data_IF_541383146448
#
_entry.id   IF_541383146448
#
_cell.length_a   1.000
_cell.length_b   1.000
_cell.length_c   1.000
_cell.angle_alpha   90.00
_cell.angle_beta   90.00
_cell.angle_gamma   90.00
#
_symmetry.space_group_name_H-M   'P 1'
#
loop_
_entity.id
_entity.type
_entity.pdbx_description
1 polymer ?
#
# COMPACT_ATOMS: atom_id res chain seq x y z
N UNK A 1 -10.40 -7.52 -12.47
CA UNK A 1 -10.08 -5.81 -12.51
C UNK A 1 -8.56 -5.86 -12.86
N UNK A 2 -8.58 -4.47 -12.56
CA UNK A 2 -7.20 -3.46 -12.50
C UNK A 2 -6.92 -2.05 -11.61
N UNK A 3 -5.90 -2.05 -10.74
CA UNK A 3 -5.84 -0.67 -10.72
C UNK A 3 -4.36 0.11 -11.14
N UNK A 4 -5.05 1.57 -11.79
CA UNK A 4 -4.14 1.67 -12.56
C UNK A 4 -4.49 3.41 -12.39
N UNK A 5 -3.64 4.76 -12.56
CA UNK A 5 -3.47 5.72 -12.94
C UNK A 5 -3.78 5.91 -14.19
N UNK A 6 -4.68 6.68 -14.82
CA UNK A 6 -5.34 6.69 -16.14
C UNK A 6 -4.05 7.12 -17.28
N UNK A 7 -3.58 8.04 -16.58
CA UNK A 7 -2.15 8.72 -17.85
C UNK A 7 -2.35 8.85 -19.08
N UNK A 8 -3.45 10.05 -19.48
CA UNK A 8 -3.96 10.33 -20.81
C UNK A 8 -4.71 9.11 -21.41
N UNK A 9 -5.29 7.91 -20.92
CA UNK A 9 -5.91 7.00 -21.55
C UNK A 9 -7.24 7.23 -21.47
N UNK A 10 -8.16 7.48 -22.91
CA UNK A 10 -9.54 7.49 -22.69
C UNK A 10 -10.32 6.68 -21.74
N UNK A 11 -11.25 7.43 -20.79
CA UNK A 11 -11.95 6.78 -19.39
C UNK A 11 -12.79 5.64 -20.17
N UNK A 12 -13.69 6.54 -21.41
CA UNK A 12 -14.82 5.38 -21.75
C UNK A 12 -14.20 4.30 -22.28
N UNK A 13 -12.87 4.45 -22.54
CA UNK A 13 -12.50 2.84 -23.33
C UNK A 13 -11.82 2.02 -22.68
N UNK A 14 -11.48 2.51 -21.42
CA UNK A 14 -11.23 1.48 -20.00
C UNK A 14 -12.38 0.78 -19.35
N UNK A 15 -13.18 1.91 -19.65
CA UNK A 15 -14.83 1.22 -18.69
C UNK A 15 -15.23 0.34 -19.67
N UNK A 16 -15.10 0.04 -21.11
CA UNK A 16 -15.62 -0.20 -21.76
C UNK A 16 -15.15 -1.98 -22.21
N UNK A 17 -13.81 -1.70 -21.78
CA UNK A 17 -12.81 -2.75 -21.31
C UNK A 17 -12.74 -3.72 -20.46
N UNK A 18 -13.39 -3.26 -19.49
CA UNK A 18 -13.44 -3.48 -17.81
C UNK A 18 -14.75 -3.71 -17.95
N UNK A 19 -16.18 -3.45 -18.47
CA UNK A 19 -17.21 -4.33 -18.61
C UNK A 19 -17.17 -5.43 -19.33
N UNK A 20 -16.58 -5.34 -20.41
CA UNK A 20 -16.65 -6.13 -21.11
C UNK A 20 -16.47 -7.74 -20.65
N UNK A 21 -15.30 -7.80 -19.93
CA UNK A 21 -14.85 -9.02 -19.05
C UNK A 21 -15.59 -8.91 -17.10
N UNK A 22 -16.60 -8.38 -17.29
CA UNK A 22 -16.99 -8.55 -15.99
C UNK A 22 -16.05 -8.16 -15.01
N UNK A 23 -14.97 -7.20 -14.95
CA UNK A 23 -14.14 -6.77 -14.28
C UNK A 23 -14.16 -5.35 -13.29
N UNK A 24 -13.24 -5.16 -12.94
CA UNK A 24 -13.70 -3.34 -12.19
C UNK A 24 -12.07 -2.53 -12.25
N UNK A 25 -12.21 -1.49 -12.37
CA UNK A 25 -11.33 -0.66 -12.15
C UNK A 25 -11.02 0.19 -11.04
N UNK A 26 -9.99 0.34 -10.58
CA UNK A 26 -9.83 1.62 -9.30
C UNK A 26 -8.54 2.51 -9.85
N UNK A 27 -8.74 3.81 -9.64
CA UNK A 27 -7.95 4.74 -10.34
C UNK A 27 -6.65 4.67 -9.42
N UNK A 28 -5.43 5.34 -9.61
CA UNK A 28 -4.27 5.87 -8.70
C UNK A 28 -4.28 7.42 -9.21
N UNK A 29 -4.59 7.95 -8.32
CA UNK A 29 -4.88 9.70 -8.00
C UNK A 29 -3.31 10.58 -7.62
N UNK A 30 -3.04 11.23 -8.19
CA UNK A 30 -1.75 12.34 -7.42
C UNK A 30 -2.68 13.35 -6.34
N UNK A 31 -1.78 13.43 -5.45
CA UNK A 31 -2.50 14.39 -4.09
C UNK A 31 -2.13 16.06 -4.90
N UNK A 32 -3.28 16.41 -4.81
CA UNK A 32 -2.73 18.07 -4.96
C UNK A 32 -1.66 18.76 -3.77
N UNK A 33 -0.89 19.80 -4.39
CA UNK A 33 0.28 19.86 -3.46
C UNK A 33 0.04 21.37 -2.94
N UNK A 34 -0.32 22.40 -3.54
CA UNK A 34 -0.80 23.49 -3.17
C UNK A 34 -2.47 23.32 -3.86
N UNK A 35 -3.10 24.73 -3.22
CA UNK A 35 -4.22 25.03 -3.38
C UNK A 35 -4.46 25.45 -4.94
N UNK A 36 -3.63 26.05 -6.08
CA UNK A 36 -3.86 25.78 -7.02
C UNK A 36 -3.95 24.72 -8.22
N UNK A 37 -3.81 23.20 -7.30
CA UNK A 37 -4.16 21.96 -8.25
C UNK A 37 -5.49 21.56 -8.10
N UNK A 38 -6.27 22.13 -7.21
CA UNK A 38 -7.35 21.81 -6.72
C UNK A 38 -8.13 21.30 -8.23
N UNK A 39 -8.34 22.49 -8.98
CA UNK A 39 -8.90 21.66 -10.56
C UNK A 39 -8.53 20.96 -11.28
N UNK A 40 -7.10 20.28 -11.28
CA UNK A 40 -6.33 19.53 -12.30
C UNK A 40 -6.99 18.36 -11.21
N UNK A 41 -7.32 18.26 -9.87
CA UNK A 41 -7.33 17.14 -9.21
C UNK A 41 -9.02 16.46 -9.27
N UNK A 42 -9.62 17.51 -9.18
CA UNK A 42 -11.61 17.38 -9.52
C UNK A 42 -11.37 17.16 -11.44
N UNK A 43 -10.67 17.34 -11.72
CA UNK A 43 -10.31 16.87 -13.37
C UNK A 43 -10.15 14.99 -13.34
N UNK A 44 -8.72 15.21 -12.86
CA UNK A 44 -9.07 13.45 -12.47
C UNK A 44 -9.78 12.52 -11.96
N UNK A 45 -10.18 13.21 -10.39
CA UNK A 45 -11.25 12.90 -9.85
C UNK A 45 -12.64 12.23 -10.77
N UNK A 46 -12.66 13.22 -11.53
CA UNK A 46 -14.47 12.99 -13.19
C UNK A 46 -13.71 12.29 -13.53
N UNK A 47 -12.52 12.19 -14.55
CA UNK A 47 -12.06 11.49 -15.42
C UNK A 47 -11.37 9.91 -14.81
N UNK A 48 -11.50 9.69 -13.74
CA UNK A 48 -11.22 8.38 -12.91
C UNK A 48 -13.32 7.79 -12.54
N UNK A 49 -13.63 8.77 -12.32
CA UNK A 49 -15.29 7.99 -12.34
C UNK A 49 -16.07 8.00 -13.95
N UNK A 50 -15.56 8.72 -14.65
CA UNK A 50 -15.90 8.36 -16.36
C UNK A 50 -15.70 6.93 -16.68
N UNK A 51 -14.31 6.47 -16.25
CA UNK A 51 -13.33 5.04 -16.12
C UNK A 51 -14.24 3.89 -15.74
N UNK A 52 -15.33 4.42 -14.50
CA UNK A 52 -15.76 3.12 -13.75
C UNK A 52 -15.29 3.15 -12.66
N UNK A 53 -14.44 3.80 -11.82
CA UNK A 53 -14.12 3.58 -10.54
C UNK A 53 -14.97 4.42 -9.52
N UNK A 54 -15.28 3.72 -8.42
CA UNK A 54 -15.98 3.62 -7.28
C UNK A 54 -14.70 4.07 -5.88
N UNK A 55 -13.59 3.19 -6.36
CA UNK A 55 -12.28 3.75 -5.54
C UNK A 55 -11.50 4.07 -6.54
N UNK A 56 -10.36 5.16 -5.58
CA UNK A 56 -9.22 5.31 -5.92
C UNK A 56 -8.04 5.34 -5.10
N UNK A 57 -7.04 4.72 -5.26
CA UNK A 57 -5.86 4.72 -4.67
C UNK A 57 -5.18 6.21 -4.09
N UNK A 58 -4.50 6.39 -3.90
CA UNK A 58 -3.39 7.63 -3.17
C UNK A 58 -1.93 7.17 -2.66
N UNK A 59 -1.29 7.89 -1.82
CA UNK A 59 0.20 7.69 -1.31
C UNK A 59 0.35 9.07 -0.98
N UNK A 60 0.55 9.45 0.21
CA UNK A 60 0.77 10.35 1.05
C UNK A 60 2.14 11.30 0.54
N UNK A 61 3.16 10.51 0.85
CA UNK A 61 4.90 10.83 0.74
C UNK A 61 5.81 10.12 -0.42
N UNK A 62 4.83 9.59 -1.02
CA UNK A 62 5.82 9.33 -2.27
C UNK A 62 7.18 8.69 -2.18
N UNK A 63 6.85 7.99 -0.94
CA UNK A 63 8.34 7.31 -0.77
C UNK A 63 8.66 6.53 0.93
N UNK A 64 9.64 6.36 1.38
CA UNK A 64 9.93 5.72 2.73
C UNK A 64 10.23 7.14 3.97
N UNK A 65 9.79 6.76 4.63
CA UNK A 65 9.68 7.77 5.70
C UNK A 65 10.81 7.85 6.81
N UNK A 66 11.75 6.76 6.66
CA UNK A 66 13.31 6.78 7.00
C UNK A 66 14.35 7.52 6.05
N UNK A 67 14.01 7.87 4.91
CA UNK A 67 14.51 8.51 3.40
C UNK A 67 14.29 9.29 3.42
N UNK A 68 13.12 9.61 3.61
CA UNK A 68 12.57 11.32 3.20
C UNK A 68 12.42 12.35 4.04
N UNK A 69 12.63 11.74 5.51
CA UNK A 69 12.35 12.70 6.53
C UNK A 69 13.64 12.73 7.18
N UNK A 70 14.28 13.61 7.57
CA UNK A 70 15.44 13.77 8.95
C UNK A 70 15.50 13.88 10.10
N UNK A 71 14.68 14.89 10.49
CA UNK A 71 13.53 15.07 11.60
C UNK A 71 12.43 14.59 12.20
N UNK A 72 11.75 14.91 13.32
CA UNK A 72 11.06 14.31 13.44
C UNK A 72 9.74 15.65 13.09
N UNK A 73 10.03 17.10 13.13
CA UNK A 73 9.67 18.34 12.95
C UNK A 73 9.23 18.31 11.03
N UNK A 74 10.26 17.62 10.67
CA UNK A 74 9.86 17.67 9.01
C UNK A 74 8.75 16.73 9.19
N UNK A 75 8.76 15.91 9.44
CA UNK A 75 7.73 14.55 9.54
C UNK A 75 6.28 14.85 10.55
N UNK A 76 6.34 16.22 10.97
CA UNK A 76 5.22 16.46 11.53
C UNK A 76 4.44 17.33 10.71
N UNK A 77 5.26 18.10 10.20
CA UNK A 77 4.61 19.16 9.20
C UNK A 77 4.04 18.53 8.13
N UNK A 78 4.81 17.65 7.60
CA UNK A 78 4.13 16.80 6.61
C UNK A 78 2.44 15.59 6.96
N UNK A 79 2.75 15.51 7.88
CA UNK A 79 1.56 14.97 8.44
C UNK A 79 0.15 15.83 8.75
N UNK A 80 0.60 16.92 9.49
CA UNK A 80 -0.51 18.35 9.46
C UNK A 80 -0.96 18.33 7.88
N UNK A 81 -0.06 18.70 7.14
CA UNK A 81 -0.09 18.93 5.54
C UNK A 81 -1.03 18.08 4.55
N UNK A 82 -0.38 16.75 5.13
CA UNK A 82 -1.48 15.33 4.06
C UNK A 82 -2.75 15.51 5.02
N UNK A 83 -3.01 15.75 6.11
CA UNK A 83 -4.59 15.86 7.00
C UNK A 83 -5.02 17.12 6.15
N UNK A 84 -4.83 18.35 6.25
CA UNK A 84 -4.93 19.02 5.18
C UNK A 84 -5.73 19.50 3.97
N UNK A 85 -4.65 18.45 2.48
CA UNK A 85 -4.97 18.43 1.90
C UNK A 85 -6.83 17.65 1.80
N UNK A 86 -6.36 16.58 2.58
CA UNK A 86 -7.59 15.65 2.54
C UNK A 86 -9.01 15.70 2.91
N UNK A 87 -9.04 16.94 3.85
CA UNK A 87 -9.98 17.31 4.21
C UNK A 87 -10.78 18.47 2.88
N UNK A 88 -9.44 19.17 2.41
CA UNK A 88 -9.35 20.12 1.40
C UNK A 88 -10.49 18.89 0.01
N UNK A 89 -10.00 18.44 -0.40
CA UNK A 89 -10.15 17.14 -1.92
C UNK A 89 -11.76 16.52 -1.39
N UNK A 90 -11.82 16.60 0.15
CA UNK A 90 -13.37 15.52 0.61
C UNK A 90 -14.20 16.10 -0.57
N UNK A 91 -15.10 17.47 -0.27
CA UNK A 91 -16.26 18.05 -1.04
C UNK A 91 -15.85 17.70 -2.27
N UNK A 92 -14.84 17.49 -2.91
CA UNK A 92 -14.54 17.26 -4.60
C UNK A 92 -14.88 15.83 -4.96
N UNK A 93 -13.87 14.77 -3.96
CA UNK A 93 -14.62 13.49 -3.76
C UNK A 93 -15.94 12.95 -3.97
N UNK A 94 -16.96 13.83 -2.76
CA UNK A 94 -18.06 13.82 -2.25
C UNK A 94 -19.58 14.09 -3.47
N UNK A 95 -18.82 15.32 -4.41
CA UNK A 95 -19.49 15.69 -5.31
C UNK A 95 -19.31 14.73 -6.43
N UNK A 96 -18.59 14.19 -6.92
CA UNK A 96 -17.76 12.80 -7.62
C UNK A 96 -18.41 11.67 -7.42
N UNK A 97 -18.92 11.06 -6.24
CA UNK A 97 -19.12 9.92 -5.46
C UNK A 97 -17.84 8.88 -5.89
N UNK A 98 -16.83 9.64 -5.53
CA UNK A 98 -15.10 8.73 -5.61
C UNK A 98 -14.88 8.39 -4.09
N UNK A 99 -14.48 7.65 -3.35
CA UNK A 99 -13.83 7.30 -2.54
C UNK A 99 -12.55 7.11 -2.63
N UNK A 100 -11.57 7.80 -1.72
CA UNK A 100 -10.51 7.73 -2.15
C UNK A 100 -9.85 6.70 -0.83
N UNK A 101 -8.59 5.76 -1.51
CA UNK A 101 -7.93 5.09 -0.51
C UNK A 101 -6.54 5.52 -0.10
N UNK A 102 -5.87 5.96 1.16
CA UNK A 102 -4.97 5.90 1.32
C UNK A 102 -4.13 5.00 1.56
N UNK A 103 -3.27 4.72 0.87
CA UNK A 103 -2.80 3.59 0.97
C UNK A 103 -1.37 3.58 2.40
N UNK A 104 -1.65 2.52 3.22
CA UNK A 104 -0.37 2.31 4.50
C UNK A 104 1.09 1.74 3.37
N UNK A 105 1.70 2.99 3.14
CA UNK A 105 2.69 2.50 2.66
C UNK A 105 4.33 2.30 3.39
N UNK A 106 4.39 3.11 3.23
CA UNK A 106 6.26 2.87 4.24
C UNK A 106 6.26 4.36 4.89
N UNK A 107 5.61 5.19 5.06
CA UNK A 107 5.18 6.92 5.53
C UNK A 107 5.06 7.23 6.84
N UNK A 108 3.57 6.38 7.22
CA UNK A 108 2.73 6.67 8.10
C UNK A 108 2.68 5.03 8.96
N UNK A 109 2.48 4.98 10.05
CA UNK A 109 2.49 3.88 10.95
C UNK A 109 0.94 3.49 10.75
N UNK A 110 0.51 1.97 11.06
CA UNK A 110 -1.11 2.18 11.05
C UNK A 110 -1.62 2.70 11.83
N UNK A 111 -0.63 3.19 13.09
CA UNK A 111 -1.46 4.22 14.33
C UNK A 111 -1.82 5.73 14.00
N UNK A 112 -0.59 6.06 13.12
CA UNK A 112 -1.09 8.00 12.59
C UNK A 112 -2.19 7.42 11.60
N UNK A 113 -1.59 6.62 10.93
CA UNK A 113 -3.46 6.50 9.63
C UNK A 113 -4.28 6.40 10.02
N UNK A 114 -4.33 5.48 10.90
CA UNK A 114 -5.86 4.85 11.76
C UNK A 114 -6.15 6.58 12.93
N UNK A 115 -5.29 7.30 13.11
CA UNK A 115 -5.82 8.43 13.94
C UNK A 115 -6.16 9.56 13.00
N UNK A 116 -5.42 9.25 11.97
CA UNK A 116 -5.76 10.43 10.30
C UNK A 116 -7.31 10.08 10.12
N UNK A 117 -7.47 8.95 10.00
CA UNK A 117 -8.87 8.34 9.79
C UNK A 117 -10.23 9.12 10.53
N UNK A 118 -9.71 8.43 11.68
CA UNK A 118 -10.44 8.89 12.77
C UNK A 118 -10.76 10.09 13.14
N UNK A 119 -9.84 11.46 12.45
CA UNK A 119 -9.60 12.62 12.71
C UNK A 119 -10.75 12.81 11.40
N UNK A 120 -10.70 12.61 9.88
CA UNK A 120 -11.39 13.18 9.17
C UNK A 120 -12.58 12.52 9.46
N UNK A 121 -13.23 11.54 10.04
CA UNK A 121 -14.60 11.15 9.97
C UNK A 121 -15.39 10.89 8.42
N UNK A 122 -14.44 10.82 7.48
CA UNK A 122 -15.25 10.92 7.08
C UNK A 122 -15.56 9.58 5.61
N UNK A 123 -16.58 9.74 4.91
CA UNK A 123 -17.25 8.61 4.02
C UNK A 123 -16.29 8.17 3.12
N UNK A 124 -16.04 9.10 2.11
CA UNK A 124 -15.21 9.37 1.25
C UNK A 124 -13.89 9.12 1.43
N UNK A 125 -13.30 9.27 3.01
CA UNK A 125 -11.77 8.88 2.32
C UNK A 125 -11.89 7.71 3.50
N UNK A 126 -10.84 7.22 3.40
CA UNK A 126 -10.79 5.26 3.86
C UNK A 126 -9.04 5.14 3.74
N UNK A 127 -9.03 3.55 3.92
CA UNK A 127 -7.43 2.85 3.99
C UNK A 127 -7.21 2.30 2.48
N UNK A 128 -6.41 2.08 1.30
CA UNK A 128 -6.02 1.01 1.28
C UNK A 128 -5.16 0.35 1.68
N UNK A 129 -5.45 -0.70 2.28
CA UNK A 129 -4.70 -2.17 3.35
C UNK A 129 -3.64 -2.24 2.72
N UNK A 130 -2.34 -2.26 2.76
CA UNK A 130 -1.53 -2.66 1.73
C UNK A 130 -0.55 -4.15 2.95
N UNK A 131 -0.96 -5.37 2.73
CA UNK A 131 -0.42 -6.20 3.85
C UNK A 131 0.90 -6.99 4.27
N UNK A 132 1.91 -5.59 3.65
CA UNK A 132 3.27 -6.10 3.86
C UNK A 132 3.81 -4.53 3.63
N UNK A 133 3.81 -3.22 3.36
CA UNK A 133 4.32 -2.32 3.55
C UNK A 133 4.86 -1.57 5.00
N UNK A 134 4.10 -1.84 6.16
CA UNK A 134 4.56 -1.59 7.50
C UNK A 134 5.58 -3.12 7.99
N UNK A 135 6.01 -3.40 7.66
CA UNK A 135 6.84 -4.56 7.70
C UNK A 135 8.43 -3.50 7.98
N UNK A 136 8.33 -2.44 6.68
CA UNK A 136 9.56 -1.50 6.91
C UNK A 136 9.20 -0.52 7.68
N UNK A 137 8.45 -0.24 8.28
CA UNK A 137 8.22 0.11 9.62
C UNK A 137 8.11 -0.02 11.25
N UNK A 138 8.46 -1.90 10.67
CA UNK A 138 8.84 -2.38 12.38
C UNK A 138 7.36 -3.06 13.00
N UNK A 139 6.30 -2.66 11.98
CA UNK A 139 4.76 -2.62 12.54
C UNK A 139 4.86 -4.53 12.42
N UNK A 140 3.98 -5.31 13.45
CA UNK A 140 3.28 -6.28 13.49
C UNK A 140 2.04 -6.67 12.34
N UNK A 141 1.98 -7.71 11.41
CA UNK A 141 1.05 -7.49 10.04
C UNK A 141 -0.06 -7.63 10.64
N UNK A 142 -0.56 -8.61 11.96
CA UNK A 142 -1.64 -8.23 11.90
C UNK A 142 -2.60 -7.26 12.85
N UNK A 143 -1.52 -7.13 13.90
CA UNK A 143 -2.27 -5.74 14.48
C UNK A 143 -2.14 -4.60 13.46
N UNK A 144 -1.58 -4.54 12.40
CA UNK A 144 -1.37 -3.45 11.61
C UNK A 144 -2.88 -3.50 10.77
N UNK A 145 -2.88 -4.68 10.48
CA UNK A 145 -4.53 -5.21 9.81
C UNK A 145 -5.53 -4.35 10.18
N UNK A 146 -5.61 -5.48 11.43
CA UNK A 146 -6.77 -4.90 12.74
C UNK A 146 -7.21 -3.52 13.10
N UNK A 147 -6.18 -2.96 13.51
CA UNK A 147 -6.41 -1.58 13.41
C UNK A 147 -6.95 -0.67 12.33
N UNK A 148 -6.26 -0.71 10.78
CA UNK A 148 -6.91 -0.29 9.70
C UNK A 148 -7.61 -0.86 9.20
N UNK A 149 -8.47 -2.27 9.34
CA UNK A 149 -9.43 -3.01 8.87
C UNK A 149 -11.01 -2.19 9.07
N UNK A 150 -11.23 -0.80 10.24
CA UNK A 150 -12.74 -0.28 10.43
C UNK A 150 -12.50 0.98 9.39
N UNK A 151 -11.45 1.53 8.42
CA UNK A 151 -11.23 2.19 7.44
C UNK A 151 -10.94 1.65 5.79
N UNK A 152 -11.29 0.21 5.90
CA UNK A 152 -10.78 -0.24 4.53
C UNK A 152 -11.59 -0.54 3.13
N UNK A 153 -11.32 0.35 2.25
CA UNK A 153 -11.49 0.82 1.49
C UNK A 153 -11.39 -0.07 0.29
N UNK A 154 -10.30 -0.49 0.14
CA UNK A 154 -9.37 -1.68 -1.32
C UNK A 154 -8.23 -2.20 -0.21
N UNK A 155 -7.53 -3.16 -0.88
CA UNK A 155 -6.55 -4.21 -0.55
C UNK A 155 -5.56 -4.15 -1.81
N UNK A 156 -4.14 -3.78 -1.57
CA UNK A 156 -2.79 -4.23 -2.00
C UNK A 156 -2.64 -5.74 -1.11
N UNK A 157 -3.08 -7.23 -1.35
CA UNK A 157 -2.48 -8.18 -1.63
C UNK A 157 -1.28 -8.65 -1.78
N UNK A 158 -0.19 -8.43 -0.67
CA UNK A 158 1.05 -8.69 -0.78
C UNK A 158 2.11 -10.25 0.02
N UNK A 159 2.31 -10.61 -0.39
CA UNK A 159 3.21 -11.56 0.17
C UNK A 159 4.76 -11.25 0.39
N UNK A 160 5.39 -11.66 1.58
CA UNK A 160 6.94 -10.49 1.80
C UNK A 160 7.52 -12.11 2.52
N UNK A 161 9.05 -12.05 1.80
CA UNK A 161 9.99 -12.28 3.03
C UNK A 161 11.02 -11.73 3.19
N UNK A 162 11.72 -12.07 4.21
CA UNK A 162 12.40 -11.21 4.66
C UNK A 162 13.96 -12.01 5.18
N UNK A 163 15.16 -10.90 5.01
CA UNK A 163 16.61 -11.72 5.52
C UNK A 163 17.32 -10.55 5.83
N UNK A 164 18.33 -11.51 7.05
CA UNK A 164 18.80 -10.38 8.08
C UNK A 164 19.99 -9.70 7.19
N UNK A 165 20.42 -8.65 7.41
CA UNK A 165 21.44 -7.29 6.72
C UNK A 165 22.33 -6.49 7.78
N UNK A 166 23.12 -6.30 7.43
CA UNK A 166 24.34 -5.77 8.55
C UNK A 166 23.96 -4.51 9.16
N UNK A 167 22.69 -3.54 8.52
CA UNK A 167 21.95 -3.01 9.12
C UNK A 167 20.55 -2.77 9.41
N UNK A 168 20.46 -4.12 9.38
CA UNK A 168 18.98 -4.32 9.76
C UNK A 168 18.13 -5.70 8.80
N UNK A 169 17.57 -5.44 8.29
CA UNK A 169 17.70 -6.31 7.72
C UNK A 169 16.60 -6.02 5.63
N UNK A 170 16.49 -7.02 5.14
CA UNK A 170 16.12 -7.25 3.59
C UNK A 170 14.77 -7.65 3.67
N UNK A 171 14.13 -6.56 2.70
CA UNK A 171 12.40 -7.10 2.68
C UNK A 171 12.70 -7.07 1.08
N UNK A 172 11.60 -7.99 0.90
CA UNK A 172 10.94 -8.50 -0.90
C UNK A 172 9.81 -9.07 -1.02
N UNK A 173 9.05 -8.34 -1.61
CA UNK A 173 8.01 -9.22 -2.42
C UNK A 173 7.82 -10.33 -2.96
N UNK A 174 7.06 -11.42 -2.79
CA UNK A 174 7.49 -13.02 -3.02
C UNK A 174 5.81 -13.57 -3.32
N UNK A 175 5.66 -14.33 -4.57
CA UNK A 175 4.32 -14.76 -4.63
C UNK A 175 4.18 -15.34 -3.92
N UNK A 176 2.42 -14.93 -3.46
CA UNK A 176 1.36 -15.29 -2.60
C UNK A 176 1.61 -17.01 -2.10
N UNK A 177 1.74 -16.96 -0.93
CA UNK A 177 1.75 -18.29 -0.13
C UNK A 177 3.44 -19.05 -0.65
N UNK A 178 4.24 -18.43 -0.36
CA UNK A 178 5.45 -18.05 -0.49
C UNK A 178 6.05 -17.70 0.36
N UNK A 179 5.82 -16.71 0.92
CA UNK A 179 6.14 -15.54 1.83
C UNK A 179 5.94 -16.32 3.58
N UNK A 180 5.93 -15.25 4.48
CA UNK A 180 5.92 -15.96 5.56
C UNK A 180 4.68 -14.85 6.36
N UNK A 181 3.73 -14.71 5.67
CA UNK A 181 2.45 -14.00 6.32
C UNK A 181 1.29 -14.59 6.38
N UNK A 182 0.39 -15.06 7.20
CA UNK A 182 -0.87 -15.60 7.04
C UNK A 182 -1.84 -14.97 6.62
N UNK A 183 -1.51 -14.68 5.27
CA UNK A 183 -2.83 -14.10 4.11
C UNK A 183 -4.65 -14.16 4.61
N UNK A 184 -4.83 -15.53 4.76
CA UNK A 184 -5.55 -16.52 4.98
C UNK A 184 -6.30 -15.39 6.27
N UNK A 185 -5.54 -15.11 7.49
CA UNK A 185 -6.01 -15.46 8.40
C UNK A 185 -6.35 -13.11 8.16
N UNK A 186 -5.25 -12.92 7.16
CA UNK A 186 -5.18 -11.13 7.50
C UNK A 186 -6.54 -10.74 6.27
N UNK A 187 -6.98 -11.39 5.47
CA UNK A 187 -7.97 -11.57 4.31
C UNK A 187 -9.43 -11.74 5.19
N UNK A 188 -9.64 -12.61 5.80
CA UNK A 188 -10.32 -12.71 6.93
C UNK A 188 -10.82 -11.80 7.68
N UNK A 189 -9.93 -10.77 8.34
CA UNK A 189 -9.65 -9.95 9.31
C UNK A 189 -10.67 -8.82 8.33
N UNK A 190 -9.85 -8.10 7.09
CA UNK A 190 -10.12 -7.18 6.16
C UNK A 190 -12.41 -7.18 5.82
N UNK A 191 -12.32 -8.56 5.53
CA UNK A 191 -13.40 -9.12 4.70
C UNK A 191 -14.58 -9.22 5.97
N UNK A 192 -14.13 -9.23 7.22
CA UNK A 192 -14.71 -8.60 8.09
C UNK A 192 -15.21 -7.65 8.50
N UNK A 193 -14.61 -7.16 8.23
CA UNK A 193 -14.92 -5.09 8.24
C UNK A 193 -15.77 -4.74 6.89
N UNK A 194 -15.20 -5.16 6.00
CA UNK A 194 -16.00 -5.02 4.50
C UNK A 194 -16.41 -6.19 3.66
N UNK A 195 -17.17 -6.70 3.44
CA UNK A 195 -17.46 -7.66 2.72
C UNK A 195 -17.24 -7.65 0.90
N UNK A 196 -17.78 -6.53 0.76
CA UNK A 196 -17.46 -6.29 -0.72
C UNK A 196 -15.80 -5.67 -0.82
N UNK A 197 -14.97 -6.11 0.00
CA UNK A 197 -13.45 -5.53 -0.19
C UNK A 197 -12.96 -6.31 -1.63
N UNK A 198 -12.34 -5.59 -2.57
CA UNK A 198 -11.57 -5.65 -3.67
C UNK A 198 -9.93 -6.13 -3.29
N UNK A 199 -9.56 -7.01 -3.56
CA UNK A 199 -8.27 -7.30 -3.02
C UNK A 199 -7.58 -7.42 -4.61
N UNK A 200 -6.93 -6.25 -4.87
CA UNK A 200 -6.17 -6.46 -5.89
C UNK A 200 -4.41 -6.78 -5.58
N UNK A 201 -4.29 -7.95 -6.11
CA UNK A 201 -3.01 -8.49 -6.15
C UNK A 201 -1.50 -7.49 -6.28
N UNK A 202 -0.57 -7.29 -5.51
CA UNK A 202 0.42 -6.51 -5.53
C UNK A 202 2.23 -7.20 -5.25
N UNK A 203 2.10 -7.33 -6.89
CA UNK A 203 3.68 -8.12 -7.27
C UNK A 203 4.57 -7.34 -7.61
N UNK A 204 5.95 -6.84 -7.26
CA UNK A 204 6.54 -6.21 -8.12
C UNK A 204 8.15 -7.33 -7.73
N UNK A 205 8.57 -7.90 -9.09
CA UNK A 205 9.99 -8.17 -8.97
C UNK A 205 11.08 -7.37 -9.54
N UNK A 206 11.98 -7.14 -8.20
CA UNK A 206 13.05 -6.09 -8.07
C UNK A 206 13.82 -6.98 -6.89
N UNK A 207 14.77 -5.63 -6.84
CA UNK A 207 15.87 -6.17 -5.86
C UNK A 207 15.51 -5.76 -4.44
N UNK A 208 15.55 -6.81 -3.18
CA UNK A 208 15.08 -6.79 -2.19
C UNK A 208 15.47 -4.94 -1.50
N UNK A 209 14.23 -4.50 -0.73
CA UNK A 209 14.39 -3.54 0.33
C UNK A 209 14.98 -3.52 1.00
N UNK A 210 16.62 -2.14 1.77
CA UNK A 210 17.08 -2.41 2.32
C UNK A 210 16.04 -1.74 3.95
N UNK A 211 15.87 -2.54 5.26
CA UNK A 211 15.36 -1.92 6.17
C UNK A 211 16.47 -1.59 7.00
N UNK A 212 17.40 -0.08 7.19
CA UNK A 212 18.24 0.25 7.78
C UNK A 212 18.08 0.27 9.49
N UNK A 213 17.39 -0.50 10.33
CA UNK A 213 16.43 -0.12 11.26
C UNK A 213 17.45 0.13 11.88
N UNK A 214 18.64 -0.59 12.06
CA UNK A 214 20.07 -1.15 13.37
C UNK A 214 20.61 0.94 13.23
N UNK A 215 20.10 1.63 12.41
CA UNK A 215 21.30 2.74 12.52
C UNK A 215 20.02 3.80 13.24
N UNK A 216 21.09 5.15 13.71
CA UNK A 216 19.98 6.12 14.03
C UNK A 216 19.23 7.07 13.19
N UNK A 217 19.89 6.72 12.48
CA UNK A 217 18.71 7.86 11.12
C UNK A 217 17.56 7.23 10.81
N UNK A 218 17.48 5.51 11.08
CA UNK A 218 16.14 5.18 10.59
C UNK A 218 14.95 5.76 11.94
N UNK A 219 15.70 6.02 13.27
CA UNK A 219 14.39 5.96 14.21
C UNK A 219 14.50 7.35 14.39
N UNK A 220 15.20 9.11 13.44
CA UNK A 220 15.07 10.17 13.35
C UNK A 220 13.75 10.55 13.74
N UNK A 221 12.78 10.12 13.14
CA UNK A 221 11.60 10.05 13.01
C UNK A 221 10.42 9.58 13.75
N UNK A 222 10.66 8.59 14.73
CA UNK A 222 10.08 7.78 15.28
C UNK A 222 10.21 7.88 16.71
N UNK A 223 10.12 8.68 17.74
CA UNK A 223 10.60 8.62 19.07
C UNK A 223 9.68 7.37 19.72
N UNK A 224 10.75 6.98 20.30
CA UNK A 224 10.00 5.66 20.90
C UNK A 224 10.20 4.46 20.41
N UNK A 225 10.19 4.44 19.34
CA UNK A 225 10.21 2.88 18.24
C UNK A 225 11.29 2.13 18.42
N UNK A 226 12.52 2.48 18.95
CA UNK A 226 13.62 1.73 18.77
C UNK A 226 13.60 1.07 20.12
N UNK A 227 12.70 1.64 21.15
CA UNK A 227 13.17 0.63 22.44
C UNK A 227 11.79 -0.42 22.50
N UNK A 228 10.49 0.11 21.23
CA UNK A 228 9.38 -0.81 21.84
C UNK A 228 9.20 -1.38 20.55
N UNK A 229 9.58 -1.41 19.52
CA UNK A 229 9.32 -2.50 18.32
C UNK A 229 10.85 -3.22 17.59
N UNK A 230 12.10 -2.67 17.94
CA UNK A 230 13.14 -3.02 16.80
C UNK A 230 13.63 -4.48 17.36
N UNK A 231 13.64 -4.85 18.79
CA UNK A 231 13.51 -6.17 19.02
C UNK A 231 12.55 -7.45 18.34
N UNK A 232 11.59 -7.10 18.50
CA UNK A 232 9.99 -7.89 18.03
C UNK A 232 10.42 -7.74 16.96
N UNK A 233 10.47 -6.94 15.91
CA UNK A 233 10.98 -7.17 14.16
C UNK A 233 12.19 -8.09 14.01
N UNK A 234 13.11 -8.02 14.46
CA UNK A 234 14.30 -8.88 14.66
C UNK A 234 14.14 -10.22 14.91
N UNK A 235 13.41 -10.23 16.16
CA UNK A 235 13.03 -11.76 16.24
C UNK A 235 12.45 -12.12 14.81
N UNK A 236 11.23 -11.39 14.40
CA UNK A 236 10.29 -12.13 13.74
C UNK A 236 11.28 -12.32 12.32
N UNK A 237 12.22 -11.46 11.79
CA UNK A 237 12.89 -11.82 10.88
C UNK A 237 13.74 -12.98 11.23
N UNK A 238 14.57 -13.09 12.16
CA UNK A 238 15.34 -14.66 12.67
C UNK A 238 14.18 -15.42 12.66
N UNK A 239 13.20 -15.78 12.89
CA UNK A 239 12.01 -16.74 12.92
C UNK A 239 11.39 -17.16 11.52
N UNK A 240 12.18 -16.31 10.20
CA UNK A 240 11.27 -16.61 9.40
C UNK A 240 12.18 -16.38 8.15
N UNK A 241 13.16 -17.46 8.01
CA UNK A 241 14.25 -17.30 6.86
C UNK A 241 13.68 -17.42 5.54
N UNK A 242 14.09 -16.88 4.71
CA UNK A 242 13.68 -17.08 3.56
C UNK A 242 13.76 -18.59 3.01
N UNK A 243 12.84 -19.44 2.12
CA UNK A 243 13.07 -20.37 1.74
C UNK A 243 13.59 -20.50 0.26
N UNK A 244 13.62 -19.52 -0.50
CA UNK A 244 14.93 -19.15 -1.56
C UNK A 244 15.28 -17.56 -1.44
N UNK A 245 16.54 -17.70 -1.60
CA UNK A 245 17.07 -16.32 -1.91
C UNK A 245 15.95 -15.02 -2.53
N UNK A 246 16.05 -13.83 -1.70
CA UNK A 246 15.36 -13.06 -2.12
C UNK A 246 15.45 -12.50 -3.64
N UNK A 247 14.03 -12.54 -4.26
CA UNK A 247 14.57 -11.89 -6.12
C UNK A 247 15.32 -10.82 -6.43
N UNK A 248 15.97 -10.95 -7.23
CA UNK A 248 17.34 -10.15 -7.61
C UNK A 248 17.00 -9.72 -9.08
N UNK A 249 17.17 -8.20 -9.30
CA UNK A 249 17.20 -7.84 -11.17
C UNK A 249 18.24 -7.17 -11.17
N UNK A 250 19.02 -6.86 -10.51
CA UNK A 250 20.23 -6.17 -10.90
C UNK A 250 21.33 -6.62 -11.53
N UNK A 251 21.64 -6.32 -12.93
CA UNK A 251 22.25 -7.08 -13.85
C UNK A 251 22.04 -7.97 -14.33
N UNK A 252 20.14 -8.15 -14.43
CA UNK A 252 19.34 -9.25 -15.60
C UNK A 252 19.05 -8.55 -16.67
N UNK A 253 18.84 -9.12 -17.37
CA UNK A 253 17.94 -9.03 -18.52
C UNK A 253 16.57 -9.07 -18.25
N UNK A 254 16.06 -7.50 -18.89
CA UNK A 254 14.48 -6.99 -18.53
C UNK A 254 13.39 -8.12 -19.56
N UNK A 255 13.91 -8.32 -20.37
CA UNK A 255 12.52 -9.69 -21.00
C UNK A 255 12.42 -11.33 -20.37
N UNK A 256 13.84 -11.54 -19.21
CA UNK A 256 13.68 -12.15 -18.27
C UNK A 256 13.03 -12.46 -16.81
N UNK A 257 13.45 -10.65 -16.32
CA UNK A 257 12.65 -9.87 -15.22
C UNK A 257 11.00 -10.13 -15.49
N UNK A 258 10.76 -9.68 -16.56
CA UNK A 258 9.01 -9.12 -17.09
C UNK A 258 8.28 -10.74 -17.17
N UNK A 259 9.20 -12.10 -17.42
CA UNK A 259 8.92 -13.28 -17.70
C UNK A 259 8.57 -13.83 -16.39
N UNK A 260 9.13 -13.43 -15.29
CA UNK A 260 9.37 -13.79 -13.67
C UNK A 260 8.11 -13.34 -13.57
N UNK A 261 8.51 -12.08 -13.51
CA UNK A 261 7.16 -11.04 -12.89
C UNK A 261 5.92 -11.39 -13.63
N UNK A 262 5.85 -12.35 -14.60
CA UNK A 262 4.41 -12.71 -15.11
C UNK A 262 4.38 -13.94 -14.61
N UNK A 263 5.19 -15.01 -14.15
CA UNK A 263 5.13 -15.60 -13.61
C UNK A 263 4.18 -16.05 -12.38
N UNK A 264 5.13 -15.14 -11.97
CA UNK A 264 4.44 -14.41 -10.29
C UNK A 264 3.63 -14.03 -10.45
N UNK A 265 3.15 -12.79 -11.05
CA UNK A 265 1.61 -12.99 -11.21
C UNK A 265 0.81 -13.69 -11.22
N UNK A 266 0.98 -14.86 -12.21
CA UNK A 266 -0.03 -16.16 -12.43
C UNK A 266 -0.21 -16.82 -11.10
N UNK A 267 1.10 -17.35 -10.37
CA UNK A 267 1.41 -18.08 -9.12
C UNK A 267 0.38 -17.30 -8.20
N UNK A 268 0.69 -16.02 -8.07
CA UNK A 268 -0.68 -15.49 -7.13
C UNK A 268 -1.93 -15.30 -7.23
N UNK A 269 -2.56 -14.95 -8.54
CA UNK A 269 -3.63 -15.05 -8.87
C UNK A 269 -4.70 -16.72 -8.30
N UNK A 270 -3.62 -17.73 -8.88
CA UNK A 270 -3.64 -19.36 -8.92
C UNK A 270 -3.60 -19.10 -7.21
N UNK A 271 -2.84 -19.16 -6.26
CA UNK A 271 -3.12 -19.01 -4.59
C UNK A 271 -3.64 -18.31 -4.57
N UNK A 272 -4.83 -17.31 -5.24
CA UNK A 272 -5.77 -16.69 -4.22
C UNK A 272 -6.92 -17.76 -4.81
N UNK A 273 -7.29 -17.95 -5.67
CA UNK A 273 -8.08 -18.86 -6.07
C UNK A 273 -8.69 -20.45 -5.20
N UNK A 274 -7.24 -20.55 -4.95
CA UNK A 274 -7.49 -22.13 -4.49
C UNK A 274 -7.16 -21.65 -3.07
N UNK A 275 -7.36 -20.66 -2.36
CA UNK A 275 -7.30 -20.29 -0.94
C UNK A 275 -7.78 -18.81 -0.24
N UNK A 276 -8.85 -18.51 -0.82
CA UNK A 276 -9.20 -17.02 -0.69
C UNK A 276 -10.94 -17.24 -1.58
N UNK A 277 -11.67 -17.93 -0.60
CA UNK A 277 -13.10 -18.00 -1.23
C UNK A 277 -13.62 -16.76 -0.80
N UNK A 278 -13.88 -16.39 -2.03
CA UNK A 278 -15.39 -14.84 -1.83
C UNK A 278 -16.36 -15.07 -1.60
#
# INVERSE_FOLDING_TARGET
>A
GIQSPLRGSDPHAIRALVEQDGGYYEGDLPLPRVKSDLAAFETSVRQTREAGATVARVVLAGGRRYERFKTRAEFDAFYVQARDILTRIEPILKRHRLKLAVENHKDLTSEELAAMMGALASEWIGVLVDTGNNLALLEEPQTTIERLAPFVLSVHLKDMCVQPDAEGFLLSETPLGTGFLNLKHLVAILVRSNPDIVLNLEMATRDPLRIPCLTDTYFATFPGRRETHLEAALVRVKAHPPNYPPPSVSGREPARILAEEEANNRDGFSWMRANLRT
#
